data_IF_811262155632
#
_entry.id   IF_811262155632
#
_cell.length_a   1.000
_cell.length_b   1.000
_cell.length_c   1.000
_cell.angle_alpha   90.00
_cell.angle_beta   90.00
_cell.angle_gamma   90.00
#
_symmetry.space_group_name_H-M   'P 1'
#
loop_
_entity.id
_entity.type
_entity.pdbx_description
1 polymer ?
#
# COMPACT_ATOMS: atom_id res chain seq x y z
N UNK A 1 119.57 -8.15 -73.10
CA UNK A 1 120.12 -9.06 -72.63
C UNK A 1 121.46 -8.30 -71.42
N UNK A 2 121.01 -8.91 -70.42
CA UNK A 2 122.40 -8.62 -69.05
C UNK A 2 122.27 -7.44 -68.95
N UNK A 3 122.08 -6.86 -67.73
CA UNK A 3 122.98 -6.65 -66.47
C UNK A 3 123.54 -5.65 -66.24
N UNK A 4 123.96 -5.02 -65.24
CA UNK A 4 123.96 -4.87 -63.91
C UNK A 4 123.31 -3.90 -63.12
N UNK A 5 122.93 -3.44 -61.85
CA UNK A 5 123.94 -3.77 -60.26
C UNK A 5 124.56 -2.65 -59.97
N UNK A 6 125.01 -2.07 -58.85
CA UNK A 6 123.96 -2.59 -57.52
C UNK A 6 124.49 -1.68 -56.19
N UNK A 7 123.91 -1.04 -55.06
CA UNK A 7 124.75 -1.02 -53.74
C UNK A 7 124.70 0.64 -53.73
N UNK A 8 123.70 1.25 -52.31
CA UNK A 8 124.26 1.16 -50.73
C UNK A 8 125.17 1.94 -50.62
N UNK A 9 125.35 2.51 -48.69
CA UNK A 9 124.33 1.93 -48.01
C UNK A 9 124.86 3.28 -46.65
N UNK A 10 123.44 3.30 -46.22
CA UNK A 10 123.81 4.02 -44.65
C UNK A 10 124.26 5.52 -44.05
N UNK A 11 124.12 6.34 -42.65
CA UNK A 11 123.42 5.65 -41.06
C UNK A 11 123.68 7.12 -40.67
N UNK A 12 122.38 7.18 -39.59
CA UNK A 12 121.79 6.95 -38.32
C UNK A 12 121.58 8.12 -37.36
N UNK A 13 120.64 8.22 -36.92
CA UNK A 13 120.24 8.61 -34.82
C UNK A 13 120.19 9.86 -34.88
N UNK A 14 119.61 10.39 -33.99
CA UNK A 14 118.52 10.15 -33.25
C UNK A 14 117.81 11.19 -32.10
N UNK A 15 116.64 10.90 -31.95
CA UNK A 15 115.44 11.44 -30.97
C UNK A 15 116.02 12.99 -29.87
N UNK A 16 114.32 13.80 -30.20
CA UNK A 16 113.90 14.22 -29.07
C UNK A 16 112.26 13.84 -28.35
N UNK A 17 111.64 14.58 -27.84
CA UNK A 17 110.69 13.89 -27.57
C UNK A 17 109.93 15.14 -26.59
N UNK A 18 108.56 16.37 -26.80
CA UNK A 18 108.33 17.04 -26.32
C UNK A 18 106.46 16.79 -26.87
N UNK A 19 105.41 17.41 -26.46
CA UNK A 19 104.35 18.52 -26.48
C UNK A 19 104.54 19.19 -26.69
N UNK A 20 103.42 19.48 -27.60
CA UNK A 20 102.87 20.86 -28.18
C UNK A 20 101.48 20.41 -28.37
N UNK A 21 100.33 21.53 -27.82
CA UNK A 21 98.56 21.66 -27.75
C UNK A 21 99.07 22.68 -29.33
N UNK A 22 98.41 21.96 -30.46
CA UNK A 22 98.33 23.40 -31.46
C UNK A 22 97.08 24.11 -31.47
N UNK A 23 97.38 25.19 -30.67
CA UNK A 23 95.92 26.41 -30.67
C UNK A 23 96.17 26.62 -32.02
N UNK A 24 94.78 27.46 -32.16
CA UNK A 24 94.30 27.61 -33.71
C UNK A 24 95.33 27.74 -34.81
N UNK A 25 94.94 26.66 -35.98
CA UNK A 25 95.53 26.72 -37.12
C UNK A 25 94.79 26.95 -38.13
N UNK A 26 94.49 28.64 -37.93
CA UNK A 26 93.83 29.61 -38.76
C UNK A 26 94.36 29.79 -40.21
N UNK A 27 94.15 28.95 -41.02
CA UNK A 27 94.33 28.93 -42.42
C UNK A 27 93.29 29.79 -43.12
N UNK A 28 93.21 30.94 -43.19
CA UNK A 28 92.60 31.86 -43.92
C UNK A 28 92.11 31.25 -45.15
N UNK A 29 93.15 30.59 -45.99
CA UNK A 29 92.58 29.97 -47.42
C UNK A 29 93.79 28.90 -47.44
N UNK A 30 93.02 27.75 -47.07
CA UNK A 30 93.08 26.64 -47.26
C UNK A 30 92.14 26.06 -48.51
N UNK A 31 93.32 25.85 -49.66
CA UNK A 31 93.02 25.48 -51.35
C UNK A 31 93.08 23.94 -51.22
N UNK A 32 92.39 23.11 -51.32
CA UNK A 32 92.82 21.67 -51.65
C UNK A 32 92.74 21.51 -53.20
N UNK A 33 93.84 21.25 -54.08
CA UNK A 33 93.68 21.12 -55.43
C UNK A 33 93.83 19.82 -56.19
N UNK A 34 93.57 19.11 -56.90
CA UNK A 34 93.43 18.09 -57.50
C UNK A 34 95.24 17.54 -58.50
N UNK A 35 95.52 16.74 -58.46
CA UNK A 35 96.40 16.52 -59.29
C UNK A 35 96.85 17.51 -60.56
N UNK A 36 96.16 18.21 -61.42
CA UNK A 36 96.22 18.79 -62.41
C UNK A 36 95.44 20.37 -61.91
N UNK A 37 95.77 20.94 -60.63
CA UNK A 37 95.66 22.24 -60.25
C UNK A 37 94.72 22.81 -60.32
N UNK A 38 92.99 21.96 -60.35
CA UNK A 38 92.14 22.63 -60.08
C UNK A 38 92.04 22.15 -58.42
N UNK A 39 91.01 23.88 -57.88
CA UNK A 39 90.35 23.84 -56.83
C UNK A 39 88.86 22.88 -56.43
N UNK A 40 89.03 21.65 -55.62
CA UNK A 40 87.82 20.79 -55.34
C UNK A 40 87.27 20.96 -54.02
N UNK A 41 88.13 21.70 -53.25
CA UNK A 41 87.43 21.66 -51.84
C UNK A 41 88.41 23.15 -51.45
N UNK A 42 87.27 24.28 -51.04
CA UNK A 42 88.14 25.37 -50.22
C UNK A 42 87.36 26.01 -48.69
N UNK A 43 88.52 26.18 -47.58
CA UNK A 43 87.49 27.54 -47.38
C UNK A 43 88.64 28.48 -47.66
N UNK A 44 87.46 29.73 -47.48
CA UNK A 44 87.57 31.24 -48.00
C UNK A 44 87.33 32.09 -46.99
N UNK A 45 88.22 32.93 -46.22
CA UNK A 45 87.62 33.80 -44.92
C UNK A 45 87.46 34.87 -46.33
N UNK A 46 86.18 35.61 -46.46
CA UNK A 46 86.26 36.77 -46.95
C UNK A 46 86.73 38.09 -46.04
N UNK A 47 86.37 38.98 -46.19
CA UNK A 47 86.71 40.52 -45.30
C UNK A 47 85.53 40.78 -44.56
N UNK A 48 85.04 39.64 -44.13
CA UNK A 48 83.41 39.77 -43.22
C UNK A 48 83.33 38.68 -42.31
N UNK A 49 82.99 38.57 -41.77
CA UNK A 49 83.51 36.89 -40.64
C UNK A 49 82.94 35.98 -41.28
N UNK A 50 82.29 35.55 -41.99
CA UNK A 50 81.61 34.60 -42.35
C UNK A 50 82.60 33.61 -43.44
N UNK A 51 83.02 32.54 -42.61
CA UNK A 51 83.50 31.68 -43.46
C UNK A 51 82.82 30.83 -44.18
N UNK A 52 82.85 30.68 -45.72
CA UNK A 52 82.07 29.89 -46.59
C UNK A 52 82.78 28.63 -46.88
N UNK A 53 82.23 27.48 -46.21
CA UNK A 53 82.56 25.94 -46.96
C UNK A 53 81.97 25.89 -48.31
N UNK A 54 82.63 25.30 -48.82
CA UNK A 54 81.85 25.31 -50.79
C UNK A 54 82.90 23.82 -50.93
N UNK A 55 81.95 22.81 -51.22
CA UNK A 55 82.15 21.53 -52.03
C UNK A 55 80.92 21.64 -53.42
N UNK A 56 82.33 20.90 -54.61
CA UNK A 56 81.46 20.45 -55.89
C UNK A 56 81.25 19.38 -56.21
N UNK A 57 80.56 18.67 -56.31
CA UNK A 57 80.28 17.36 -56.77
C UNK A 57 79.89 16.14 -55.74
N UNK A 58 79.21 15.13 -55.64
CA UNK A 58 79.29 14.12 -54.67
C UNK A 58 80.26 14.19 -53.72
N UNK A 59 79.89 14.82 -52.03
CA UNK A 59 80.73 14.84 -51.75
C UNK A 59 80.45 14.22 -50.29
N UNK A 60 80.78 13.21 -49.77
CA UNK A 60 80.86 12.84 -48.24
C UNK A 60 81.70 13.03 -47.19
N UNK A 61 81.68 13.30 -46.37
CA UNK A 61 82.14 14.02 -45.11
C UNK A 61 81.75 12.68 -43.96
N UNK A 62 82.92 12.07 -44.79
CA UNK A 62 83.31 10.55 -43.25
C UNK A 62 83.32 11.34 -42.00
N UNK A 63 83.05 11.32 -41.31
CA UNK A 63 83.64 11.75 -39.94
C UNK A 63 82.96 12.10 -38.95
N UNK A 64 83.23 12.04 -37.63
CA UNK A 64 82.45 12.65 -36.29
C UNK A 64 82.65 14.41 -36.62
N UNK A 65 81.98 15.32 -36.96
CA UNK A 65 82.12 16.91 -37.67
C UNK A 65 80.91 16.89 -36.23
N UNK A 66 81.42 17.57 -35.18
CA UNK A 66 80.66 18.26 -34.06
C UNK A 66 80.28 19.82 -34.93
N UNK A 67 79.30 20.14 -35.19
CA UNK A 67 78.94 22.20 -35.70
C UNK A 67 78.67 22.57 -34.65
N UNK A 68 79.65 23.24 -33.23
CA UNK A 68 79.70 24.05 -32.62
C UNK A 68 79.23 25.50 -32.96
N UNK A 69 77.89 25.84 -33.26
CA UNK A 69 77.33 26.60 -33.59
C UNK A 69 75.72 26.73 -33.08
N UNK A 70 74.97 28.18 -32.68
CA UNK A 70 74.32 28.40 -32.33
C UNK A 70 73.69 28.72 -33.68
N UNK A 71 72.26 28.20 -33.87
CA UNK A 71 71.44 28.23 -34.98
C UNK A 71 70.41 29.50 -34.74
N UNK A 72 70.71 30.82 -34.56
CA UNK A 72 69.68 31.77 -34.77
C UNK A 72 68.64 32.19 -36.08
N UNK A 73 68.19 31.19 -36.44
CA UNK A 73 67.55 31.79 -37.46
C UNK A 73 66.19 31.93 -36.93
N UNK A 74 65.64 33.46 -37.30
CA UNK A 74 64.05 33.76 -36.75
C UNK A 74 62.84 33.05 -37.86
N UNK A 75 63.30 32.33 -39.17
CA UNK A 75 62.68 31.32 -39.46
C UNK A 75 63.26 30.19 -40.18
N UNK A 76 62.72 28.89 -40.15
CA UNK A 76 63.65 28.11 -40.47
C UNK A 76 62.88 26.94 -41.38
N UNK A 77 62.91 27.51 -42.85
CA UNK A 77 62.23 26.67 -43.45
C UNK A 77 63.47 25.41 -44.33
N UNK A 78 63.18 24.27 -43.80
CA UNK A 78 63.46 22.81 -44.63
C UNK A 78 62.80 22.09 -44.77
N UNK A 79 62.90 21.33 -45.88
CA UNK A 79 62.08 19.92 -46.55
C UNK A 79 62.61 19.21 -45.51
N UNK A 80 61.47 18.11 -44.28
CA UNK A 80 62.16 17.30 -43.69
C UNK A 80 63.13 17.15 -42.69
N UNK A 81 63.09 18.29 -41.71
CA UNK A 81 63.89 18.17 -40.67
C UNK A 81 63.86 17.17 -39.53
N UNK A 82 64.87 15.98 -39.77
CA UNK A 82 65.14 15.20 -39.31
C UNK A 82 65.91 14.62 -38.36
N UNK A 83 66.08 14.72 -36.80
CA UNK A 83 67.10 14.57 -35.78
C UNK A 83 66.92 13.06 -35.20
N UNK A 84 67.80 12.33 -35.41
CA UNK A 84 68.31 10.90 -34.63
C UNK A 84 69.34 10.68 -33.84
N UNK A 85 68.66 9.78 -32.46
CA UNK A 85 69.87 9.47 -31.56
C UNK A 85 71.27 8.59 -32.53
N UNK A 86 71.86 8.37 -31.67
CA UNK A 86 73.44 7.29 -31.72
C UNK A 86 72.69 5.64 -32.35
N UNK A 87 71.88 5.66 -32.53
CA UNK A 87 70.72 4.34 -32.67
C UNK A 87 69.75 4.72 -33.63
N UNK A 88 70.00 5.75 -34.48
CA UNK A 88 68.84 6.17 -35.35
C UNK A 88 67.42 5.75 -34.66
N UNK A 89 67.36 6.18 -33.36
CA UNK A 89 66.10 6.36 -33.21
C UNK A 89 65.79 7.87 -33.36
N UNK A 90 64.51 8.32 -34.00
CA UNK A 90 63.83 9.64 -34.38
C UNK A 90 63.80 10.31 -33.12
N UNK A 91 64.23 11.79 -32.93
CA UNK A 91 64.15 12.26 -31.80
C UNK A 91 63.05 13.54 -32.12
N UNK A 92 63.26 14.30 -33.09
CA UNK A 92 62.69 15.45 -33.48
C UNK A 92 62.56 14.91 -35.16
N UNK A 93 61.01 14.93 -35.53
CA UNK A 93 60.73 15.09 -37.07
C UNK A 93 60.25 15.98 -37.18
N UNK A 94 60.27 16.85 -38.09
CA UNK A 94 59.24 17.48 -39.21
C UNK A 94 59.10 17.35 -40.32
N UNK A 95 58.07 16.07 -40.36
CA UNK A 95 57.76 15.75 -41.71
C UNK A 95 56.64 16.66 -42.78
N UNK A 96 57.13 17.65 -43.88
CA UNK A 96 56.19 18.09 -44.57
C UNK A 96 55.34 16.88 -45.38
N UNK A 97 54.20 17.07 -45.85
CA UNK A 97 53.35 16.88 -46.80
C UNK A 97 53.51 17.47 -48.12
N UNK A 98 53.02 17.18 -49.18
CA UNK A 98 53.57 17.16 -50.42
C UNK A 98 51.66 18.72 -50.82
N UNK A 99 51.52 19.40 -49.58
CA UNK A 99 50.56 20.05 -49.33
C UNK A 99 50.71 21.60 -48.33
N UNK A 100 51.84 21.63 -48.31
CA UNK A 100 52.71 22.62 -47.18
C UNK A 100 52.12 22.52 -46.06
N UNK A 101 52.07 21.45 -45.40
CA UNK A 101 51.50 21.49 -43.82
C UNK A 101 52.76 20.19 -43.13
N UNK A 102 53.40 20.55 -42.08
CA UNK A 102 54.14 19.27 -41.49
C UNK A 102 53.19 18.73 -40.28
N UNK A 103 53.58 17.61 -40.12
CA UNK A 103 53.51 17.07 -38.74
C UNK A 103 54.84 16.98 -37.87
N UNK A 104 54.55 16.94 -36.78
CA UNK A 104 55.43 17.13 -35.59
C UNK A 104 55.47 15.84 -34.79
N UNK A 105 56.37 14.99 -34.97
CA UNK A 105 57.01 14.17 -34.31
C UNK A 105 57.92 14.71 -32.96
N UNK A 106 57.54 13.98 -31.80
CA UNK A 106 58.61 14.35 -30.54
C UNK A 106 58.90 13.11 -29.93
N UNK A 107 60.33 12.60 -29.76
CA UNK A 107 60.04 11.51 -28.69
C UNK A 107 60.89 12.09 -27.16
N UNK A 108 60.19 12.14 -26.73
CA UNK A 108 61.17 12.68 -24.86
C UNK A 108 59.94 13.84 -24.56
N UNK A 109 60.79 14.13 -23.42
CA UNK A 109 59.83 15.84 -22.66
C UNK A 109 60.62 16.85 -23.77
N UNK A 110 59.26 17.43 -24.32
CA UNK A 110 59.70 18.84 -24.83
C UNK A 110 59.11 19.75 -24.48
N UNK A 111 59.54 20.95 -24.28
CA UNK A 111 59.30 22.01 -23.40
C UNK A 111 58.94 23.23 -24.61
N UNK A 112 57.77 23.87 -25.42
CA UNK A 112 58.06 25.00 -25.75
C UNK A 112 57.26 26.12 -24.86
N UNK A 113 58.12 27.40 -25.43
CA UNK A 113 58.17 28.94 -24.31
C UNK A 113 56.76 29.33 -25.24
N UNK A 114 56.55 29.03 -25.98
CA UNK A 114 55.05 29.98 -26.67
C UNK A 114 54.29 29.23 -27.58
N UNK A 115 53.25 29.84 -28.33
CA UNK A 115 52.20 29.15 -28.98
C UNK A 115 52.54 27.90 -29.88
N UNK A 116 52.30 26.42 -29.98
CA UNK A 116 52.46 25.81 -31.05
C UNK A 116 51.27 25.47 -31.93
N UNK A 117 51.10 25.67 -33.21
CA UNK A 117 50.86 25.37 -34.32
C UNK A 117 51.26 24.65 -35.58
N UNK A 118 50.29 23.31 -35.33
CA UNK A 118 50.54 22.65 -36.52
C UNK A 118 49.50 22.24 -37.25
N UNK A 119 49.83 21.92 -38.47
CA UNK A 119 49.10 21.95 -39.11
C UNK A 119 47.70 20.81 -39.67
N UNK A 120 48.06 19.37 -39.30
CA UNK A 120 47.10 18.34 -39.18
C UNK A 120 47.48 17.65 -37.59
N UNK A 121 48.16 17.12 -37.17
CA UNK A 121 48.40 16.00 -36.06
C UNK A 121 49.47 16.56 -35.16
N UNK A 122 49.30 16.49 -34.17
CA UNK A 122 50.39 16.60 -32.99
C UNK A 122 50.75 14.83 -32.48
N UNK A 123 51.56 13.98 -32.26
CA UNK A 123 52.12 13.10 -31.86
C UNK A 123 52.95 13.00 -30.84
N UNK A 124 52.79 13.25 -29.53
CA UNK A 124 53.58 13.48 -28.25
C UNK A 124 53.54 12.35 -27.10
N UNK A 125 54.51 11.59 -26.14
CA UNK A 125 54.26 11.46 -25.24
C UNK A 125 54.38 12.33 -23.94
N UNK A 126 55.07 13.15 -23.84
CA UNK A 126 55.22 14.29 -23.10
C UNK A 126 55.72 15.28 -23.69
N UNK A 127 54.78 16.56 -23.53
CA UNK A 127 54.76 17.64 -23.97
C UNK A 127 54.09 18.53 -23.12
N UNK A 128 55.36 19.36 -22.87
CA UNK A 128 54.49 20.74 -22.16
C UNK A 128 54.86 22.06 -23.42
N UNK A 129 53.79 23.18 -23.52
CA UNK A 129 53.39 23.95 -24.02
C UNK A 129 52.89 25.02 -22.83
N UNK A 130 53.78 25.97 -22.84
CA UNK A 130 53.38 27.52 -22.00
C UNK A 130 52.61 28.64 -22.61
N UNK A 131 52.58 28.60 -24.15
CA UNK A 131 51.36 29.14 -25.03
C UNK A 131 50.50 28.10 -25.45
N UNK A 132 49.66 28.43 -26.65
CA UNK A 132 48.44 27.99 -27.57
C UNK A 132 48.38 26.88 -27.96
N UNK A 133 47.97 25.44 -28.10
CA UNK A 133 48.46 24.67 -28.63
C UNK A 133 47.06 24.61 -29.70
N UNK A 134 47.66 24.17 -31.21
CA UNK A 134 46.73 24.48 -32.35
C UNK A 134 46.82 23.64 -33.18
N UNK A 135 45.73 22.45 -33.55
CA UNK A 135 45.93 21.08 -34.10
C UNK A 135 45.54 20.08 -33.80
N UNK A 136 45.47 18.97 -34.60
CA UNK A 136 44.15 17.99 -34.05
C UNK A 136 45.75 16.78 -32.94
N UNK A 137 44.74 16.16 -31.44
CA UNK A 137 45.92 15.96 -30.99
C UNK A 137 45.72 14.28 -30.74
N UNK A 138 46.93 13.78 -30.35
CA UNK A 138 46.94 12.46 -30.46
C UNK A 138 48.16 12.20 -29.40
N UNK A 139 47.87 11.66 -27.81
CA UNK A 139 48.80 11.75 -27.42
C UNK A 139 48.51 12.17 -25.79
N UNK A 140 49.59 12.30 -24.94
CA UNK A 140 48.91 13.02 -23.49
C UNK A 140 49.70 14.28 -23.72
N UNK A 141 48.99 15.71 -23.07
CA UNK A 141 49.47 16.93 -23.09
C UNK A 141 49.18 17.77 -22.09
N UNK A 142 50.77 18.23 -21.78
CA UNK A 142 50.31 18.85 -20.42
C UNK A 142 50.69 20.22 -21.31
N UNK A 143 49.45 21.75 -20.60
CA UNK A 143 49.63 22.38 -21.19
C UNK A 143 48.36 23.51 -19.63
N UNK A 144 49.12 24.80 -19.64
CA UNK A 144 48.25 25.43 -18.59
C UNK A 144 47.09 26.08 -19.23
N UNK A 145 46.88 26.22 -20.85
CA UNK A 145 45.31 26.79 -21.53
C UNK A 145 45.65 25.91 -22.57
N UNK A 146 44.54 25.41 -22.63
CA UNK A 146 44.16 24.61 -23.72
C UNK A 146 43.16 25.04 -24.63
N UNK A 147 43.36 25.46 -25.78
CA UNK A 147 42.10 26.08 -26.62
C UNK A 147 41.81 25.39 -27.82
N UNK A 148 41.08 24.38 -27.66
CA UNK A 148 40.28 23.57 -28.84
C UNK A 148 39.13 24.29 -29.39
N UNK A 149 39.22 24.54 -30.38
CA UNK A 149 37.79 25.10 -31.20
C UNK A 149 37.09 24.02 -31.93
N UNK A 150 37.35 23.02 -32.42
CA UNK A 150 36.59 22.05 -32.85
C UNK A 150 37.63 20.42 -32.73
N UNK A 151 37.33 19.84 -31.65
CA UNK A 151 37.94 18.21 -31.32
C UNK A 151 37.30 17.21 -31.59
N UNK A 152 37.06 16.72 -33.34
CA UNK A 152 36.76 15.74 -33.82
C UNK A 152 37.61 13.98 -33.31
N UNK A 153 37.48 13.25 -32.76
CA UNK A 153 37.66 12.37 -31.98
C UNK A 153 37.73 11.12 -32.06
N UNK A 154 37.22 9.90 -32.77
CA UNK A 154 36.58 8.64 -32.54
C UNK A 154 37.29 8.27 -31.15
N UNK A 155 36.47 7.49 -30.41
CA UNK A 155 36.85 6.69 -28.86
C UNK A 155 38.08 7.21 -28.13
N UNK A 156 37.89 8.64 -28.13
CA UNK A 156 39.04 9.27 -26.90
C UNK A 156 38.86 9.02 -25.29
N UNK A 157 39.09 8.75 -24.19
CA UNK A 157 39.14 8.39 -23.41
C UNK A 157 39.70 8.99 -22.55
N UNK A 158 39.66 10.19 -21.88
CA UNK A 158 40.15 10.40 -20.83
C UNK A 158 39.82 10.24 -19.43
N UNK A 159 41.11 10.08 -18.60
CA UNK A 159 41.26 8.93 -17.35
C UNK A 159 40.79 10.18 -16.49
N UNK A 160 41.15 11.33 -16.66
CA UNK A 160 40.86 11.93 -15.51
C UNK A 160 39.98 13.96 -16.46
N UNK A 161 39.49 14.25 -15.75
CA UNK A 161 39.19 15.46 -16.95
C UNK A 161 38.34 16.40 -15.85
N UNK A 162 39.22 17.23 -15.45
CA UNK A 162 38.86 18.56 -14.91
C UNK A 162 38.26 20.01 -15.38
N UNK A 163 37.43 20.39 -14.82
CA UNK A 163 36.47 21.33 -15.77
C UNK A 163 36.14 22.37 -14.29
N UNK A 164 36.72 23.84 -14.83
CA UNK A 164 36.74 24.17 -13.59
C UNK A 164 35.53 25.64 -14.24
N UNK A 165 35.11 25.30 -15.26
CA UNK A 165 34.12 26.33 -15.74
C UNK A 165 32.97 25.86 -16.01
N UNK A 166 32.41 25.93 -16.93
CA UNK A 166 30.86 25.38 -17.19
C UNK A 166 31.32 24.29 -18.68
N UNK A 167 31.51 22.86 -18.20
CA UNK A 167 30.74 21.72 -19.56
C UNK A 167 29.06 21.75 -19.68
N UNK A 168 29.51 22.13 -21.21
CA UNK A 168 27.88 22.17 -22.05
C UNK A 168 28.32 21.37 -23.23
N UNK A 169 27.62 20.10 -22.59
CA UNK A 169 27.35 18.79 -23.45
C UNK A 169 26.11 18.36 -23.70
N UNK A 170 25.99 17.60 -24.89
CA UNK A 170 24.37 17.62 -25.34
C UNK A 170 24.30 16.23 -24.44
N UNK A 171 24.96 15.19 -24.12
CA UNK A 171 24.50 13.92 -23.57
C UNK A 171 25.50 13.74 -22.49
N UNK A 172 25.38 13.57 -20.88
CA UNK A 172 26.67 12.66 -20.36
C UNK A 172 26.33 11.39 -20.01
N UNK A 173 27.04 10.53 -20.54
CA UNK A 173 26.42 9.43 -19.77
C UNK A 173 28.10 8.85 -18.89
N UNK A 174 27.74 8.56 -17.90
CA UNK A 174 28.55 8.52 -16.37
C UNK A 174 28.69 6.91 -15.72
N UNK A 175 28.26 5.92 -17.21
CA UNK A 175 28.30 4.68 -16.94
C UNK A 175 28.71 3.73 -15.44
N UNK A 176 27.48 4.26 -14.72
CA UNK A 176 27.35 4.26 -13.04
C UNK A 176 28.06 4.75 -12.59
N UNK A 177 29.00 5.60 -12.31
CA UNK A 177 29.41 6.85 -11.40
C UNK A 177 28.40 7.17 -11.56
N UNK A 178 29.33 8.61 -9.98
CA UNK A 178 28.48 9.28 -9.03
C UNK A 178 28.50 11.04 -9.49
N UNK A 179 27.54 11.24 -9.22
CA UNK A 179 27.60 13.12 -9.19
C UNK A 179 27.67 13.11 -8.27
N UNK A 180 28.83 13.90 -7.31
CA UNK A 180 29.27 14.29 -6.05
C UNK A 180 29.04 16.06 -6.32
N UNK A 181 29.00 16.03 -4.97
CA UNK A 181 28.77 18.07 -4.18
C UNK A 181 27.66 18.42 -5.06
N UNK A 182 26.61 17.56 -5.36
CA UNK A 182 25.46 18.26 -6.14
C UNK A 182 24.71 19.33 -4.52
N UNK A 183 24.56 20.37 -4.80
CA UNK A 183 23.85 21.28 -3.65
C UNK A 183 22.43 20.93 -4.38
N UNK A 184 21.74 21.52 -3.73
CA UNK A 184 20.29 21.88 -3.46
C UNK A 184 19.72 22.23 -4.63
N UNK A 185 18.62 21.53 -5.41
CA UNK A 185 18.04 22.31 -6.39
C UNK A 185 17.28 23.45 -5.76
N UNK A 186 16.95 24.73 -6.38
CA UNK A 186 16.18 25.78 -6.18
C UNK A 186 15.26 26.13 -7.00
N UNK A 187 15.61 25.63 -8.41
CA UNK A 187 14.87 26.22 -9.92
C UNK A 187 14.06 24.56 -10.31
N UNK A 188 13.13 24.63 -11.31
CA UNK A 188 12.25 23.33 -11.63
C UNK A 188 13.55 22.70 -12.90
N UNK A 189 14.40 23.30 -13.32
CA UNK A 189 15.67 22.66 -14.24
C UNK A 189 17.02 21.86 -14.21
N UNK A 190 17.24 21.93 -12.30
CA UNK A 190 18.21 21.34 -11.52
C UNK A 190 18.41 20.19 -11.01
N UNK A 191 18.92 19.81 -11.06
CA UNK A 191 18.95 18.21 -10.46
C UNK A 191 19.17 18.20 -9.44
N UNK A 192 17.85 17.41 -8.62
CA UNK A 192 17.33 17.16 -7.33
C UNK A 192 18.97 15.98 -6.61
N UNK A 193 19.20 16.20 -5.41
CA UNK A 193 20.07 15.69 -4.60
C UNK A 193 19.37 14.83 -3.88
N UNK A 194 20.29 13.69 -3.21
CA UNK A 194 19.21 12.14 -2.59
C UNK A 194 18.92 12.87 -0.92
N UNK A 195 19.07 13.94 -0.53
CA UNK A 195 18.83 14.98 0.51
C UNK A 195 17.18 15.58 0.69
N UNK A 196 17.14 16.26 -0.54
CA UNK A 196 15.96 16.49 -1.34
C UNK A 196 14.69 15.69 -1.52
N UNK A 197 15.05 14.67 -2.33
CA UNK A 197 14.43 13.31 -2.76
C UNK A 197 13.87 12.73 -1.53
N UNK A 198 14.86 11.80 -0.20
CA UNK A 198 14.12 12.03 0.54
C UNK A 198 13.39 12.37 1.30
N UNK A 199 13.76 13.86 2.04
CA UNK A 199 12.95 15.03 2.38
C UNK A 199 11.80 14.93 2.04
N UNK A 200 11.33 14.62 0.44
CA UNK A 200 10.04 14.66 -0.01
C UNK A 200 9.53 13.31 -0.24
N UNK A 201 10.16 12.09 -0.22
CA UNK A 201 9.55 10.80 0.27
C UNK A 201 9.32 10.97 1.58
N UNK A 202 9.93 11.52 2.81
CA UNK A 202 9.22 11.17 3.97
C UNK A 202 8.32 12.35 4.29
N UNK A 203 8.03 13.06 3.61
CA UNK A 203 6.99 14.19 3.27
C UNK A 203 5.52 13.93 3.07
N UNK A 204 5.66 13.39 2.16
CA UNK A 204 4.61 12.48 1.02
C UNK A 204 3.76 11.02 1.60
N UNK A 205 5.07 10.38 2.61
CA UNK A 205 4.49 9.25 3.18
C UNK A 205 3.90 9.53 4.56
N UNK A 206 4.48 11.02 5.20
CA UNK A 206 3.34 11.67 6.42
C UNK A 206 2.10 12.13 5.83
N UNK A 207 2.37 12.85 4.85
CA UNK A 207 0.86 13.57 4.48
C UNK A 207 0.09 12.27 4.32
N UNK A 208 0.56 11.19 3.59
CA UNK A 208 -0.49 9.99 3.05
C UNK A 208 -1.18 9.34 4.51
N UNK A 209 -0.32 9.41 5.43
CA UNK A 209 -0.34 8.50 6.71
C UNK A 209 -1.38 9.56 7.57
N UNK A 210 -1.42 10.92 7.36
CA UNK A 210 -2.17 11.77 7.75
C UNK A 210 -3.44 12.37 7.21
N UNK A 211 -3.62 11.67 5.92
CA UNK A 211 -5.03 11.56 5.29
C UNK A 211 -5.69 9.80 5.55
N UNK A 212 -5.14 9.00 5.60
CA UNK A 212 -5.41 7.54 5.98
C UNK A 212 -6.03 7.73 7.23
N UNK A 213 -4.96 7.93 8.59
CA UNK A 213 -5.76 8.06 10.01
C UNK A 213 -6.92 9.01 10.01
N UNK A 214 -6.91 9.71 9.16
CA UNK A 214 -8.31 10.99 8.95
C UNK A 214 -9.24 10.61 8.76
N UNK A 215 -9.42 9.87 7.49
CA UNK A 215 -10.61 9.06 7.03
C UNK A 215 -10.34 7.76 7.60
N UNK A 216 -10.01 6.92 8.32
CA UNK A 216 -10.02 6.58 9.52
C UNK A 216 -10.74 6.49 10.86
N UNK A 217 -10.24 7.45 11.48
CA UNK A 217 -10.99 8.22 12.19
C UNK A 217 -12.60 8.65 12.06
N UNK A 218 -12.90 9.08 11.00
CA UNK A 218 -14.33 9.49 10.22
C UNK A 218 -15.32 8.55 10.48
N UNK A 219 -14.64 8.07 9.64
CA UNK A 219 -15.18 6.16 9.20
C UNK A 219 -15.63 5.89 11.13
N UNK A 220 -15.15 5.90 12.28
CA UNK A 220 -15.34 5.21 13.08
C UNK A 220 -16.07 6.20 14.00
N UNK A 221 -15.80 7.75 14.06
CA UNK A 221 -16.76 8.51 14.57
C UNK A 221 -18.46 8.50 13.79
N UNK A 222 -18.61 8.33 12.68
CA UNK A 222 -19.86 7.51 11.47
C UNK A 222 -20.40 6.25 12.25
N UNK A 223 -19.78 5.44 11.54
CA UNK A 223 -20.22 4.05 12.61
C UNK A 223 -20.50 4.45 14.30
N UNK A 224 -19.86 4.77 15.19
CA UNK A 224 -19.76 5.50 16.56
C UNK A 224 -21.55 5.80 16.51
N UNK A 225 -21.80 7.13 15.50
CA UNK A 225 -22.92 7.43 15.39
C UNK A 225 -24.21 6.90 15.10
N UNK A 226 -24.10 6.16 14.10
CA UNK A 226 -25.35 5.42 13.89
C UNK A 226 -25.08 3.81 14.57
N UNK A 227 -23.91 3.13 15.34
CA UNK A 227 -24.85 2.34 16.41
C UNK A 227 -24.97 3.23 17.33
N UNK A 228 -25.31 4.25 18.21
CA UNK A 228 -26.11 4.67 18.58
C UNK A 228 -27.43 5.33 18.62
N UNK A 229 -28.06 5.79 17.11
CA UNK A 229 -29.29 5.50 16.32
C UNK A 229 -29.64 4.41 16.41
N UNK A 230 -29.16 3.22 15.99
CA UNK A 230 -30.07 2.01 15.65
C UNK A 230 -29.99 1.51 16.89
N UNK A 231 -29.12 1.69 18.58
CA UNK A 231 -29.86 1.22 19.90
C UNK A 231 -30.46 1.65 20.45
N UNK A 232 -31.12 2.70 20.01
CA UNK A 232 -31.68 3.91 20.49
C UNK A 232 -33.53 3.66 19.56
N UNK A 233 -33.18 3.75 18.03
CA UNK A 233 -34.38 3.04 17.43
C UNK A 233 -34.83 2.01 17.92
N UNK A 234 -34.17 0.54 18.52
CA UNK A 234 -34.83 -0.39 18.80
C UNK A 234 -34.99 -0.11 20.55
N UNK A 235 -34.69 0.45 21.23
CA UNK A 235 -34.87 0.46 22.81
C UNK A 235 -36.44 1.66 22.48
N UNK A 236 -36.65 2.49 21.93
CA UNK A 236 -37.87 3.25 21.26
C UNK A 236 -38.89 2.12 20.94
N UNK A 237 -38.59 1.82 19.90
CA UNK A 237 -39.50 0.52 19.22
C UNK A 237 -39.74 -0.59 19.95
N UNK A 238 -39.16 -1.07 20.97
CA UNK A 238 -39.43 -2.21 21.82
C UNK A 238 -40.37 -1.41 23.01
N UNK A 239 -39.84 0.00 23.44
CA UNK A 239 -40.97 0.75 24.55
C UNK A 239 -42.31 0.73 23.40
N UNK A 240 -42.14 0.88 22.80
CA UNK A 240 -43.73 1.59 21.88
C UNK A 240 -44.51 0.35 21.68
N UNK A 241 -43.65 -0.94 21.18
CA UNK A 241 -44.52 -1.74 21.07
C UNK A 241 -44.97 -2.80 22.15
N UNK A 242 -44.06 -2.67 23.29
CA UNK A 242 -44.74 -3.09 24.64
C UNK A 242 -45.95 -2.17 25.25
N UNK A 243 -45.84 -1.24 25.27
CA UNK A 243 -46.72 0.22 25.35
C UNK A 243 -47.94 -0.12 24.67
N UNK A 244 -47.92 -0.43 23.40
CA UNK A 244 -49.20 -0.93 22.32
C UNK A 244 -49.54 -2.20 23.22
N UNK A 245 -48.99 -3.34 23.19
CA UNK A 245 -49.47 -4.75 23.96
C UNK A 245 -50.08 -4.26 25.19
N UNK A 246 -49.30 -3.55 25.98
CA UNK A 246 -50.22 -3.53 27.37
C UNK A 246 -51.41 -3.02 27.25
N UNK A 247 -51.60 -1.69 26.83
CA UNK A 247 -52.75 -0.84 26.14
C UNK A 247 -54.02 -1.90 25.41
N UNK A 248 -53.53 -2.79 24.91
CA UNK A 248 -54.29 -3.78 24.41
C UNK A 248 -55.19 -5.14 25.29
N UNK A 249 -53.70 -5.46 25.54
CA UNK A 249 -54.27 -5.99 27.15
C UNK A 249 -55.28 -5.53 27.98
N UNK A 250 -54.73 -4.41 28.68
CA UNK A 250 -56.17 -3.58 29.42
C UNK A 250 -56.95 -3.27 28.54
N UNK A 251 -57.57 -2.50 27.17
CA UNK A 251 -58.52 -2.27 26.66
C UNK A 251 -59.24 -4.15 26.70
N UNK A 252 -58.72 -4.88 26.32
CA UNK A 252 -59.27 -6.07 26.09
C UNK A 252 -59.67 -6.52 27.20
N UNK A 253 -59.23 -6.37 28.36
CA UNK A 253 -59.26 -6.95 29.81
C UNK A 253 -60.28 -5.87 30.67
N UNK A 254 -60.83 -4.40 30.26
CA UNK A 254 -61.79 -4.27 30.76
C UNK A 254 -63.00 -4.16 29.81
N UNK A 255 -62.82 -4.49 27.96
CA UNK A 255 -63.76 -5.16 27.90
C UNK A 255 -64.83 -6.39 28.46
N UNK A 256 -63.84 -7.12 28.76
CA UNK A 256 -64.42 -8.70 28.82
C UNK A 256 -64.98 -8.38 30.39
N UNK A 257 -64.63 -7.70 31.15
CA UNK A 257 -65.00 -6.85 32.56
C UNK A 257 -66.33 -6.55 32.31
N UNK A 258 -66.43 -5.77 31.20
CA UNK A 258 -67.89 -4.76 30.92
C UNK A 258 -68.82 -5.97 30.75
N UNK A 259 -68.67 -6.57 29.60
CA UNK A 259 -69.58 -7.58 29.34
C UNK A 259 -69.76 -8.88 30.08
N UNK A 260 -68.77 -9.14 30.96
CA UNK A 260 -69.51 -10.10 31.83
C UNK A 260 -70.44 -9.40 33.02
N UNK A 261 -70.28 -8.31 33.37
CA UNK A 261 -70.89 -7.22 34.03
C UNK A 261 -72.32 -6.92 33.69
N UNK A 262 -72.32 -7.16 32.70
CA UNK A 262 -73.80 -6.76 31.66
C UNK A 262 -74.12 -8.34 31.53
N UNK A 263 -73.74 -9.35 31.54
CA UNK A 263 -74.23 -10.42 31.43
C UNK A 263 -75.13 -11.07 32.21
N UNK A 264 -74.29 -10.60 33.79
CA UNK A 264 -74.84 -10.61 35.12
C UNK A 264 -75.89 -10.03 35.61
N UNK A 265 -75.71 -8.66 35.42
CA UNK A 265 -77.09 -8.03 35.20
C UNK A 265 -78.04 -8.05 34.74
N UNK A 266 -77.36 -8.79 33.59
CA UNK A 266 -79.09 -9.15 32.08
C UNK A 266 -79.68 -10.64 32.93
N UNK A 267 -78.84 -11.55 33.68
CA UNK A 267 -79.37 -12.98 33.84
C UNK A 267 -79.83 -12.30 35.44
N UNK A 268 -79.83 -11.72 36.47
CA UNK A 268 -80.21 -10.81 37.34
C UNK A 268 -81.44 -10.54 37.02
N UNK A 269 -81.42 -9.12 36.16
CA UNK A 269 -82.82 -8.67 35.78
C UNK A 269 -84.15 -9.60 35.32
N UNK A 270 -83.71 -10.73 34.79
CA UNK A 270 -84.22 -11.87 34.32
C UNK A 270 -85.09 -12.53 35.09
N UNK A 271 -83.79 -13.17 36.22
CA UNK A 271 -84.43 -14.28 37.62
C UNK A 271 -85.13 -13.29 38.44
N UNK A 272 -84.98 -12.20 38.46
CA UNK A 272 -85.87 -11.27 39.22
C UNK A 272 -86.93 -10.75 38.72
N UNK A 273 -87.52 -10.64 37.82
CA UNK A 273 -88.59 -10.77 36.56
C UNK A 273 -89.33 -11.97 36.75
N UNK A 274 -88.83 -13.02 36.22
CA UNK A 274 -89.70 -14.11 36.40
C UNK A 274 -89.92 -14.05 37.93
N UNK A 275 -89.19 -14.01 39.11
CA UNK A 275 -89.24 -14.30 40.46
C UNK A 275 -90.89 -13.43 40.84
N UNK A 276 -90.85 -12.34 40.43
CA UNK A 276 -91.77 -10.78 40.91
C UNK A 276 -92.58 -11.69 40.16
N UNK A 277 -93.08 -11.92 39.01
CA UNK A 277 -94.21 -11.89 38.13
C UNK A 277 -94.56 -13.72 38.60
N UNK A 278 -93.96 -14.42 39.10
CA UNK A 278 -94.38 -15.88 39.76
C UNK A 278 -95.23 -15.67 41.00
N UNK A 279 -94.38 -14.90 41.96
CA UNK A 279 -94.84 -13.84 42.52
C UNK A 279 -96.34 -13.35 43.29
N UNK A 280 -96.13 -12.58 42.10
CA UNK A 280 -97.91 -11.80 41.62
C UNK A 280 -98.88 -12.97 41.49
N UNK A 281 -98.33 -13.67 40.38
CA UNK A 281 -99.75 -15.00 40.20
C UNK A 281 -100.04 -16.17 41.17
N UNK A 282 -99.32 -16.07 42.34
CA UNK A 282 -99.43 -16.91 43.30
C UNK A 282 -100.02 -16.38 44.39
N UNK A 283 -99.71 -15.01 44.05
CA UNK A 283 -100.56 -13.91 45.41
C UNK A 283 -102.38 -13.87 44.94
N UNK A 284 -101.99 -13.28 42.96
CA UNK A 284 -103.63 -13.19 42.73
C UNK A 284 -104.51 -14.63 42.92
N UNK A 285 -103.81 -15.45 42.81
CA UNK A 285 -104.89 -16.90 42.61
C UNK A 285 -104.83 -17.13 44.47
N UNK A 286 -104.09 -17.15 44.90
CA UNK A 286 -104.31 -17.67 46.09
C UNK A 286 -105.10 -16.61 47.43
N UNK A 287 -105.14 -14.89 46.54
CA UNK A 287 -106.33 -14.39 47.04
C UNK A 287 -108.08 -14.76 46.28
N UNK A 288 -107.85 -15.25 44.96
CA UNK A 288 -108.95 -15.58 44.51
C UNK A 288 -109.24 -17.17 45.14
N UNK A 289 -108.74 -17.61 45.76
CA UNK A 289 -108.73 -19.01 46.33
C UNK A 289 -109.59 -18.84 47.61
N UNK A 290 -108.47 -18.05 48.43
CA UNK A 290 -109.27 -17.63 49.93
C UNK A 290 -110.77 -16.58 49.61
N UNK A 291 -111.09 -15.85 48.68
CA UNK A 291 -112.17 -15.65 48.74
C UNK A 291 -113.17 -16.86 48.00
N UNK A 292 -112.95 -17.58 47.33
CA UNK A 292 -113.80 -19.19 47.28
C UNK A 292 -114.14 -19.08 48.63
N UNK A 293 -113.07 -19.84 49.75
CA UNK A 293 -113.41 -20.57 50.55
C UNK A 293 -113.76 -19.82 51.53
N UNK A 294 -113.80 -18.47 51.73
CA UNK A 294 -114.33 -17.43 52.47
C UNK A 294 -115.59 -17.52 52.36
N UNK A 295 -116.43 -17.56 51.40
CA UNK A 295 -117.72 -18.35 50.73
C UNK A 295 -117.80 -19.15 51.14
N UNK A 296 -117.24 -20.50 50.57
CA UNK A 296 -118.09 -21.53 50.88
C UNK A 296 -118.06 -21.93 52.49
N UNK A 297 -117.16 -21.22 53.50
CA UNK A 297 -116.92 -20.99 54.51
C UNK A 297 -118.41 -20.57 55.29
N UNK A 298 -119.22 -19.58 54.47
CA UNK A 298 -120.34 -18.92 54.86
C UNK A 298 -121.50 -19.95 54.39
N UNK A 299 -121.59 -20.36 53.04
CA UNK A 299 -122.46 -21.21 52.56
C UNK A 299 -122.55 -22.89 53.25
N UNK A 300 -121.63 -23.18 54.06
CA UNK A 300 -121.16 -24.37 53.77
C UNK A 300 -121.69 -25.38 55.68
N UNK A 301 -121.25 -26.23 55.90
CA UNK A 301 -121.74 -27.42 57.14
C UNK A 301 -120.66 -27.64 57.91
N UNK A 302 -120.42 -28.22 59.32
CA UNK A 302 -119.56 -28.30 60.01
C UNK A 302 -118.83 -29.61 59.27
N UNK A 303 -118.93 -30.02 58.81
CA UNK A 303 -118.41 -31.46 58.50
C UNK A 303 -117.36 -31.04 56.72
N UNK A 304 -118.29 -30.11 56.07
CA UNK A 304 -117.36 -29.53 54.72
C UNK A 304 -116.70 -28.77 55.43
N UNK A 305 -116.64 -27.96 56.25
CA UNK A 305 -115.09 -27.21 56.90
C UNK A 305 -114.64 -28.30 57.58
N UNK A 306 -114.66 -29.21 57.80
CA UNK A 306 -113.33 -30.18 58.56
C UNK A 306 -113.08 -30.92 56.74
N UNK A 307 -113.75 -31.47 56.40
CA UNK A 307 -113.49 -31.95 54.63
C UNK A 307 -112.11 -31.18 54.04
N UNK A 308 -112.73 -29.71 54.31
CA UNK A 308 -111.49 -28.55 53.74
C UNK A 308 -110.34 -28.52 54.16
N UNK A 309 -110.17 -28.48 55.36
CA UNK A 309 -109.01 -28.39 56.51
C UNK A 309 -108.33 -29.48 56.04
N UNK A 310 -108.76 -30.85 56.21
CA UNK A 310 -107.96 -31.72 55.89
C UNK A 310 -107.10 -31.99 54.77
N UNK A 311 -108.10 -31.84 53.58
CA UNK A 311 -107.62 -31.50 52.02
C UNK A 311 -106.23 -30.62 51.86
N UNK A 312 -106.64 -29.20 52.56
CA UNK A 312 -105.80 -27.92 52.22
C UNK A 312 -104.51 -28.73 53.53
N UNK A 313 -104.48 -29.40 54.20
CA UNK A 313 -103.32 -29.75 54.79
C UNK A 313 -102.35 -30.93 54.07
N UNK A 314 -103.31 -31.88 53.72
CA UNK A 314 -102.42 -32.94 53.05
C UNK A 314 -101.53 -32.16 51.44
N UNK A 315 -102.46 -31.61 50.75
CA UNK A 315 -102.21 -30.53 49.63
C UNK A 315 -101.27 -29.41 49.98
N UNK A 316 -101.35 -28.97 50.98
CA UNK A 316 -99.87 -28.68 51.71
C UNK A 316 -98.60 -28.96 52.01
N UNK A 317 -98.46 -30.45 52.15
CA UNK A 317 -97.69 -31.70 52.58
C UNK A 317 -97.03 -31.53 51.23
N UNK A 318 -97.48 -32.58 50.25
CA UNK A 318 -97.37 -32.84 48.91
C UNK A 318 -97.04 -31.38 48.00
N UNK A 319 -97.29 -30.16 48.21
CA UNK A 319 -96.54 -28.97 47.41
C UNK A 319 -95.14 -28.98 48.44
N UNK A 320 -94.93 -29.35 49.43
CA UNK A 320 -93.99 -28.90 50.05
C UNK A 320 -92.70 -30.03 49.86
N UNK A 321 -92.77 -31.50 49.42
CA UNK A 321 -92.30 -32.52 49.48
C UNK A 321 -92.06 -32.38 47.73
N UNK A 322 -92.89 -31.95 46.71
CA UNK A 322 -92.64 -31.60 45.35
C UNK A 322 -91.41 -30.38 45.10
N UNK A 323 -91.51 -29.17 46.12
CA UNK A 323 -90.94 -27.99 46.17
C UNK A 323 -89.24 -28.24 46.64
N UNK A 324 -89.55 -29.06 47.64
CA UNK A 324 -87.96 -29.54 48.20
C UNK A 324 -87.09 -30.76 46.90
N UNK A 325 -88.05 -31.73 46.01
CA UNK A 325 -87.42 -32.15 44.63
C UNK A 325 -87.02 -31.06 43.74
N UNK A 326 -87.81 -30.15 43.37
CA UNK A 326 -87.56 -29.29 42.52
C UNK A 326 -86.30 -28.30 42.73
N UNK A 327 -85.87 -27.76 43.77
CA UNK A 327 -85.44 -27.17 44.68
C UNK A 327 -83.54 -28.28 44.50
N UNK A 328 -83.93 -29.22 45.35
CA UNK A 328 -83.04 -30.16 45.24
C UNK A 328 -82.37 -30.75 43.53
N UNK A 329 -83.38 -30.66 42.61
CA UNK A 329 -82.77 -31.22 41.21
C UNK A 329 -82.36 -29.84 40.38
N UNK A 330 -82.42 -28.44 40.57
CA UNK A 330 -81.79 -27.16 40.09
C UNK A 330 -80.68 -26.64 41.12
N UNK A 331 -80.34 -27.34 42.12
CA UNK A 331 -78.93 -27.42 42.86
C UNK A 331 -78.44 -28.15 41.99
N UNK A 332 -78.77 -30.09 42.19
CA UNK A 332 -78.25 -30.81 41.50
C UNK A 332 -77.49 -30.38 40.14
N UNK A 333 -78.36 -30.12 39.13
CA UNK A 333 -78.30 -29.20 37.62
C UNK A 333 -77.14 -28.10 37.73
N UNK A 334 -77.17 -27.20 38.51
CA UNK A 334 -76.26 -26.36 38.57
C UNK A 334 -75.24 -26.52 38.69
N UNK A 335 -74.98 -27.87 40.05
CA UNK A 335 -73.77 -27.93 40.35
C UNK A 335 -73.24 -28.42 39.30
N UNK A 336 -74.13 -29.67 38.97
CA UNK A 336 -73.32 -30.74 37.71
C UNK A 336 -72.95 -29.61 36.74
N UNK A 337 -73.03 -28.88 36.26
CA UNK A 337 -72.52 -27.43 35.44
C UNK A 337 -72.11 -26.93 35.34
N UNK A 338 -71.78 -26.22 37.13
CA UNK A 338 -70.33 -25.56 37.43
C UNK A 338 -69.10 -26.71 37.72
N UNK A 339 -69.58 -27.96 38.19
CA UNK A 339 -68.06 -28.81 38.06
C UNK A 339 -67.64 -29.21 36.51
N UNK A 340 -68.55 -29.34 35.56
CA UNK A 340 -68.22 -29.54 33.89
C UNK A 340 -67.24 -28.33 33.40
N UNK A 341 -67.81 -27.18 33.84
CA UNK A 341 -67.34 -25.45 34.00
C UNK A 341 -65.78 -25.55 34.58
N UNK A 342 -65.98 -25.81 35.29
CA UNK A 342 -64.50 -26.00 36.54
C UNK A 342 -63.31 -26.92 35.82
N UNK A 343 -64.08 -28.53 35.52
CA UNK A 343 -63.08 -29.48 35.04
C UNK A 343 -62.72 -29.18 33.51
N UNK A 344 -63.00 -28.63 32.72
CA UNK A 344 -62.39 -27.77 31.67
C UNK A 344 -61.42 -26.85 31.31
N UNK A 345 -62.07 -25.96 32.22
CA UNK A 345 -60.66 -25.04 32.70
C UNK A 345 -59.51 -25.55 33.23
N UNK A 346 -59.86 -26.78 34.40
CA UNK A 346 -59.10 -27.47 34.83
C UNK A 346 -57.52 -28.16 33.60
N UNK A 347 -58.78 -28.49 32.54
CA UNK A 347 -57.62 -29.33 31.41
C UNK A 347 -57.48 -28.44 30.45
N UNK A 348 -58.02 -27.37 29.98
CA UNK A 348 -57.05 -26.44 29.53
C UNK A 348 -56.20 -25.89 29.83
N UNK A 349 -55.83 -25.38 31.22
CA UNK A 349 -55.21 -24.76 32.06
C UNK A 349 -53.84 -25.61 31.89
N UNK A 350 -54.18 -27.21 32.07
CA UNK A 350 -53.28 -27.96 32.27
C UNK A 350 -52.04 -28.15 31.09
N UNK A 351 -53.37 -28.15 29.49
CA UNK A 351 -52.70 -27.86 28.44
C UNK A 351 -51.76 -26.50 28.33
N UNK A 352 -52.04 -25.63 28.57
CA UNK A 352 -51.30 -24.09 28.61
C UNK A 352 -49.76 -24.33 29.53
N UNK A 353 -50.20 -24.76 30.54
CA UNK A 353 -49.29 -25.30 31.33
C UNK A 353 -47.87 -26.24 30.92
N UNK A 354 -48.28 -27.37 29.93
CA UNK A 354 -47.15 -28.28 29.17
C UNK A 354 -46.50 -27.46 27.70
N UNK A 355 -47.40 -26.92 27.17
CA UNK A 355 -47.50 -25.83 26.06
C UNK A 355 -46.38 -25.02 26.38
N UNK A 356 -46.69 -24.37 27.66
CA UNK A 356 -45.51 -23.26 28.35
C UNK A 356 -44.16 -23.94 28.73
N UNK A 357 -44.17 -25.31 29.14
CA UNK A 357 -42.92 -26.04 29.58
C UNK A 357 -42.24 -26.72 28.47
N UNK A 358 -42.88 -26.82 27.42
CA UNK A 358 -42.32 -27.38 26.38
C UNK A 358 -41.77 -26.19 25.55
N UNK A 359 -42.20 -25.24 25.47
CA UNK A 359 -41.47 -24.31 24.24
C UNK A 359 -40.57 -23.44 25.48
N UNK A 360 -40.35 -23.56 26.84
CA UNK A 360 -39.59 -23.71 27.41
C UNK A 360 -38.24 -24.08 27.23
N UNK A 361 -38.84 -25.61 27.31
CA UNK A 361 -37.64 -26.66 26.57
C UNK A 361 -36.78 -26.76 25.38
N UNK A 362 -37.62 -26.12 24.31
CA UNK A 362 -37.20 -25.57 23.04
C UNK A 362 -36.24 -24.42 23.11
N UNK A 363 -36.71 -23.43 23.84
CA UNK A 363 -35.73 -22.03 24.12
C UNK A 363 -34.36 -22.52 25.09
N UNK A 364 -34.75 -23.50 26.12
CA UNK A 364 -33.46 -24.41 26.24
C UNK A 364 -32.49 -24.91 25.42
N UNK A 365 -32.75 -25.56 24.28
CA UNK A 365 -32.54 -26.45 23.30
C UNK A 365 -31.83 -25.27 22.58
N UNK A 366 -32.28 -24.40 22.08
CA UNK A 366 -32.01 -23.14 21.56
C UNK A 366 -30.74 -22.37 21.88
N UNK A 367 -30.69 -22.38 23.23
CA UNK A 367 -29.87 -21.86 23.99
C UNK A 367 -28.58 -22.29 24.24
N UNK A 368 -28.67 -23.43 24.17
CA UNK A 368 -27.61 -24.60 24.10
C UNK A 368 -26.91 -24.90 23.14
N UNK A 369 -27.08 -24.17 21.57
CA UNK A 369 -26.41 -24.47 20.37
C UNK A 369 -25.16 -24.04 20.46
N UNK A 370 -24.02 -24.84 19.86
CA UNK A 370 -22.68 -24.11 20.11
C UNK A 370 -22.65 -22.52 18.71
N UNK A 371 -21.21 -22.57 19.10
CA UNK A 371 -20.73 -21.59 17.56
C UNK A 371 -18.83 -21.88 17.81
N UNK A 372 -18.90 -21.23 16.21
CA UNK A 372 -17.28 -21.86 16.11
C UNK A 372 -16.35 -20.77 16.76
N UNK A 373 -15.44 -20.78 17.26
CA UNK A 373 -14.62 -19.56 18.02
C UNK A 373 -13.74 -18.91 16.48
N UNK A 374 -13.83 -18.97 15.52
CA UNK A 374 -12.59 -19.16 14.33
C UNK A 374 -13.49 -18.42 12.92
N UNK A 375 -12.66 -17.18 13.01
CA UNK A 375 -12.65 -16.49 12.08
C UNK A 375 -12.90 -17.19 10.73
N UNK A 376 -14.21 -16.63 9.68
CA UNK A 376 -14.30 -17.73 8.83
C UNK A 376 -14.77 -19.29 8.88
N UNK A 377 -15.13 -19.50 9.99
CA UNK A 377 -15.60 -20.69 10.18
C UNK A 377 -17.01 -20.92 10.07
N UNK A 378 -17.52 -22.17 9.48
CA UNK A 378 -19.50 -21.73 9.69
C UNK A 378 -19.74 -23.39 10.73
N UNK A 379 -20.30 -23.16 11.10
CA UNK A 379 -21.00 -24.63 11.84
C UNK A 379 -22.58 -25.22 11.71
N UNK A 380 -22.58 -26.10 11.94
CA UNK A 380 -24.07 -26.54 11.99
C UNK A 380 -24.14 -27.59 13.19
N UNK A 381 -25.32 -27.12 14.27
CA UNK A 381 -25.54 -27.83 15.43
C UNK A 381 -26.61 -28.53 15.71
N UNK A 382 -27.17 -29.02 16.59
CA UNK A 382 -27.99 -29.66 17.24
C UNK A 382 -27.48 -29.83 18.62
N UNK A 383 -29.24 -29.41 19.33
CA UNK A 383 -29.12 -29.49 20.71
C UNK A 383 -30.59 -29.77 21.74
N UNK A 384 -30.58 -30.68 22.66
CA UNK A 384 -32.02 -30.67 23.00
C UNK A 384 -32.09 -29.77 24.68
N UNK A 385 -33.20 -29.37 25.26
CA UNK A 385 -33.28 -28.85 26.42
C UNK A 385 -34.81 -29.28 26.98
N UNK A 386 -34.86 -29.93 28.73
CA UNK A 386 -36.09 -30.22 29.41
C UNK A 386 -36.33 -29.08 30.27
N UNK A 387 -37.65 -29.08 30.82
CA UNK A 387 -38.14 -28.09 31.77
C UNK A 387 -39.34 -29.19 32.25
N UNK A 388 -39.79 -29.09 33.21
CA UNK A 388 -40.79 -29.29 34.16
C UNK A 388 -41.65 -30.76 33.67
N UNK A 389 -40.76 -31.61 32.99
CA UNK A 389 -41.17 -32.97 32.28
C UNK A 389 -41.31 -32.77 30.90
N UNK A 390 -41.54 -31.61 30.67
CA UNK A 390 -41.41 -31.05 28.83
C UNK A 390 -39.57 -31.57 27.99
N UNK A 391 -39.75 -32.14 27.06
CA UNK A 391 -39.06 -31.98 26.30
C UNK A 391 -39.13 -30.82 24.96
N UNK A 392 -37.24 -30.51 24.50
CA UNK A 392 -37.49 -29.34 23.40
C UNK A 392 -35.73 -29.67 22.64
N UNK A 393 -36.60 -29.77 20.97
CA UNK A 393 -35.32 -29.42 20.54
C UNK A 393 -35.02 -28.28 19.58
N UNK A 394 -33.24 -28.44 19.05
CA UNK A 394 -33.12 -27.42 18.31
C UNK A 394 -32.18 -27.55 17.25
N UNK A 395 -32.00 -27.25 15.94
CA UNK A 395 -31.08 -27.20 15.08
C UNK A 395 -30.96 -26.31 14.76
N UNK A 396 -29.45 -25.83 14.38
CA UNK A 396 -29.14 -24.51 13.89
C UNK A 396 -27.75 -24.32 13.14
N UNK A 397 -27.01 -23.21 12.43
CA UNK A 397 -26.37 -22.69 12.25
C UNK A 397 -25.53 -21.77 12.25
N UNK A 398 -24.32 -21.30 12.63
CA UNK A 398 -23.66 -20.14 12.74
C UNK A 398 -22.49 -20.11 12.52
N UNK A 399 -21.92 -18.64 12.27
CA UNK A 399 -20.63 -18.88 11.57
C UNK A 399 -19.68 -17.26 12.32
N UNK A 400 -18.43 -17.12 11.79
CA UNK A 400 -17.93 -15.66 12.14
C UNK A 400 -17.54 -15.46 10.78
N UNK A 401 -17.56 -14.53 10.37
CA UNK A 401 -17.02 -13.45 9.38
C UNK A 401 -15.16 -13.80 9.06
N UNK A 402 -14.67 -13.84 8.07
CA UNK A 402 -13.58 -13.89 7.82
C UNK A 402 -12.65 -13.07 8.25
N UNK A 403 -12.96 -11.57 8.63
CA UNK A 403 -12.55 -10.33 8.94
C UNK A 403 -12.30 -10.27 10.59
N UNK A 404 -12.80 -11.67 11.17
CA UNK A 404 -13.80 -12.43 12.90
C UNK A 404 -14.13 -11.44 13.56
N UNK A 405 -15.45 -9.95 12.38
CA UNK A 405 -16.00 -8.99 13.19
C UNK A 405 -17.45 -9.23 13.22
N UNK A 406 -17.86 -9.86 12.25
CA UNK A 406 -19.44 -10.18 12.03
C UNK A 406 -19.76 -11.50 12.62
N UNK A 407 -20.73 -12.29 13.54
CA UNK A 407 -20.72 -13.06 14.06
C UNK A 407 -22.46 -13.45 13.36
N UNK A 408 -22.79 -14.62 13.77
CA UNK A 408 -24.45 -15.22 13.18
C UNK A 408 -24.58 -16.12 13.39
N UNK A 409 -26.00 -16.72 13.59
CA UNK A 409 -26.45 -17.47 14.70
C UNK A 409 -28.14 -17.88 14.01
N UNK A 410 -28.11 -19.01 12.93
CA UNK A 410 -29.54 -19.19 12.79
C UNK A 410 -30.66 -20.61 13.11
N UNK A 411 -31.53 -20.58 13.37
CA UNK A 411 -32.01 -22.08 14.80
C UNK A 411 -33.14 -21.90 14.10
N UNK A 412 -33.96 -23.06 14.34
CA UNK A 412 -35.16 -23.76 13.89
C UNK A 412 -35.45 -25.20 15.55
N UNK A 413 -36.47 -24.86 15.34
CA UNK A 413 -37.15 -25.57 16.86
C UNK A 413 -37.98 -26.67 17.18
N UNK A 414 -38.18 -27.34 17.66
CA UNK A 414 -39.81 -28.16 17.44
C UNK A 414 -39.61 -29.08 19.52
N UNK A 415 -40.60 -29.11 19.72
CA UNK A 415 -41.27 -29.42 21.45
C UNK A 415 -41.66 -30.56 21.52
N UNK A 416 -41.96 -31.57 22.83
CA UNK A 416 -42.84 -32.69 23.18
C UNK A 416 -44.79 -32.01 22.94
N UNK A 417 -44.57 -31.33 22.93
CA UNK A 417 -46.51 -30.89 22.33
C UNK A 417 -46.77 -31.03 21.11
N UNK A 418 -45.56 -30.40 19.98
CA UNK A 418 -45.84 -31.01 18.61
C UNK A 418 -45.59 -28.92 18.29
N UNK A 419 -45.36 -28.15 19.10
CA UNK A 419 -44.98 -26.48 18.31
C UNK A 419 -43.66 -26.80 17.54
N UNK A 420 -43.48 -25.99 16.75
CA UNK A 420 -41.78 -25.13 16.25
C UNK A 420 -41.88 -24.11 16.17
N UNK A 421 -40.81 -23.56 16.10
CA UNK A 421 -40.38 -22.29 15.73
C UNK A 421 -39.00 -22.20 15.49
N UNK A 422 -38.29 -20.83 15.42
CA UNK A 422 -37.07 -20.34 15.23
C UNK A 422 -36.74 -19.00 15.80
N UNK A 423 -35.41 -18.98 15.71
CA UNK A 423 -34.96 -17.47 15.63
C UNK A 423 -33.36 -17.24 14.83
N UNK A 424 -33.13 -15.95 14.53
CA UNK A 424 -32.16 -15.54 14.18
C UNK A 424 -30.85 -14.48 14.79
N UNK A 425 -29.85 -14.52 15.01
CA UNK A 425 -29.20 -13.70 15.55
C UNK A 425 -27.99 -13.18 14.89
N UNK A 426 -27.67 -11.75 15.05
CA UNK A 426 -26.25 -11.04 14.24
C UNK A 426 -25.56 -10.40 15.53
N UNK A 427 -24.39 -10.36 15.51
CA UNK A 427 -23.59 -9.45 16.29
C UNK A 427 -22.02 -9.07 15.87
N UNK A 428 -21.78 -7.98 16.47
CA UNK A 428 -20.47 -7.29 15.70
C UNK A 428 -19.64 -7.45 16.63
N UNK A 429 -17.99 -7.52 16.49
CA UNK A 429 -17.32 -7.32 17.45
C UNK A 429 -15.49 -6.50 16.92
N UNK A 430 -15.44 -5.94 17.75
CA UNK A 430 -14.22 -4.44 17.12
C UNK A 430 -13.29 -4.72 17.93
#
# INVERSE_FOLDING_TARGET
MKLKHQILTLSLISILNTHLHAEDVVTENLQVKSPYGAVVASISAGAAEDAYFYMRGESYIYGTSTVIGELKATELNADNIRMTDNNNNTLLEISEQNDGKANLYLKGYSHISDDLVVGEKIITKDLEVNGTIRGNLSGNIVSNDIYVKFLESENQRTQSLEVTGRLNAKNIDLQGTNISSLADATQDNQAVNLRQLNSASTKNLADAKIYTDNTAKSLRDENKAEFVKVNKAIQDGDKETLALANKNTAEIAATIRLDMEKADTTVLNNSKSYTDNATKTLRDENKAETAKVNKAMQDGDKETLARAYKNTTETAATIRSEMERASINVLNNSKSYTDFRVDRLNEDLQSFKKDSYAATAASLATASLPQPSNAGYSMVSAGTGTWKGQQGFAIGMSGISEDNKVIYKLAGTGNTQGDFGGSAAIGYQW
#
